data_IF_992824838271
#
_entry.id   IF_992824838271
#
_cell.length_a   1.000
_cell.length_b   1.000
_cell.length_c   1.000
_cell.angle_alpha   90.00
_cell.angle_beta   90.00
_cell.angle_gamma   90.00
#
_symmetry.space_group_name_H-M   'P 1'
#
loop_
_entity.id
_entity.type
_entity.pdbx_description
1 polymer ?
#
# COMPACT_ATOMS: atom_id res chain seq x y z
N UNK A 1 -11.52 26.45 20.07
CA UNK A 1 -10.44 26.06 18.76
C UNK A 1 -9.77 24.68 18.92
N UNK A 2 -9.66 24.16 17.10
CA UNK A 2 -9.14 22.88 17.10
C UNK A 2 -7.43 22.71 17.33
N UNK A 3 -6.71 24.00 17.15
CA UNK A 3 -5.60 23.69 17.32
C UNK A 3 -5.11 23.57 19.05
N UNK A 4 -5.68 23.69 19.95
CA UNK A 4 -4.98 23.89 21.28
C UNK A 4 -4.96 21.46 21.40
N UNK A 5 -5.21 21.00 20.97
CA UNK A 5 -5.88 19.46 20.43
C UNK A 5 -4.97 19.16 19.48
N UNK A 6 -4.57 19.86 18.85
CA UNK A 6 -2.90 18.90 17.52
C UNK A 6 -2.30 18.43 17.87
N UNK A 7 -2.03 19.01 19.61
CA UNK A 7 -0.54 18.00 19.93
C UNK A 7 -0.93 16.46 20.58
N UNK A 8 -2.21 16.50 21.38
CA UNK A 8 -2.81 15.19 21.61
C UNK A 8 -2.91 14.71 20.46
N UNK A 9 -3.74 14.84 19.59
CA UNK A 9 -4.17 14.17 18.05
C UNK A 9 -2.81 13.69 17.79
N UNK A 10 -1.84 14.40 17.60
CA UNK A 10 -0.78 14.05 16.61
C UNK A 10 0.60 12.66 17.66
N UNK A 11 -0.04 12.97 18.79
CA UNK A 11 0.66 12.36 19.76
C UNK A 11 -0.27 10.95 19.61
N UNK A 12 -1.87 10.45 19.62
CA UNK A 12 -2.54 9.73 19.55
C UNK A 12 -2.54 9.00 18.00
N UNK A 13 -2.07 9.58 16.73
CA UNK A 13 -2.01 8.89 16.08
C UNK A 13 -0.47 8.07 15.46
N UNK A 14 0.42 8.94 16.14
CA UNK A 14 1.53 8.24 16.45
C UNK A 14 1.58 7.25 17.23
N UNK A 15 1.04 6.95 18.44
CA UNK A 15 1.19 6.25 19.57
C UNK A 15 0.63 4.90 19.27
N UNK A 16 -0.46 4.65 17.98
CA UNK A 16 -1.31 3.42 17.79
C UNK A 16 -0.60 2.65 16.51
N UNK A 17 0.08 1.65 17.11
CA UNK A 17 0.59 0.91 15.90
C UNK A 17 -0.39 0.17 14.88
N UNK A 18 0.59 -0.40 13.95
CA UNK A 18 -0.36 -1.26 12.84
C UNK A 18 -0.71 -2.22 13.50
N UNK A 19 -1.70 -2.77 13.26
CA UNK A 19 -2.61 -4.36 14.30
C UNK A 19 -2.13 -5.06 13.31
N UNK A 20 -1.67 -6.43 13.97
CA UNK A 20 -0.92 -7.74 13.37
C UNK A 20 -1.92 -8.11 13.33
N UNK A 21 -2.13 -9.37 11.82
CA UNK A 21 -2.98 -9.99 11.58
C UNK A 21 -3.32 -11.33 12.67
N UNK A 22 -4.95 -11.76 13.41
CA UNK A 22 -4.07 -12.82 14.06
C UNK A 22 -3.80 -13.88 13.14
N UNK A 23 -2.60 -14.80 14.44
CA UNK A 23 -2.83 -16.15 13.66
C UNK A 23 -3.01 -16.97 12.96
N UNK A 24 -4.55 -16.82 13.00
CA UNK A 24 -5.70 -18.33 12.54
C UNK A 24 -6.18 -17.58 11.28
N UNK A 25 -5.49 -16.70 10.71
CA UNK A 25 -6.26 -15.95 9.71
C UNK A 25 -5.91 -15.88 8.61
N UNK A 26 -4.68 -16.49 8.52
CA UNK A 26 -3.78 -16.30 7.39
C UNK A 26 -2.80 -17.92 7.31
N UNK A 27 -2.68 -18.64 6.50
CA UNK A 27 -1.55 -19.48 6.34
C UNK A 27 -0.31 -19.20 6.17
N UNK A 28 0.44 -19.17 7.46
CA UNK A 28 2.24 -18.97 7.33
C UNK A 28 2.74 -19.81 6.83
N UNK A 29 3.02 -20.66 6.20
CA UNK A 29 3.99 -21.24 4.55
C UNK A 29 3.84 -20.74 3.52
N UNK A 30 2.03 -20.68 3.29
CA UNK A 30 1.96 -19.65 2.22
C UNK A 30 2.60 -17.77 2.03
N UNK A 31 2.14 -17.42 3.60
CA UNK A 31 2.78 -15.95 3.35
C UNK A 31 4.24 -15.92 3.28
N UNK A 32 5.01 -17.00 4.03
CA UNK A 32 6.57 -16.76 3.70
C UNK A 32 6.47 -16.91 2.17
N UNK A 33 5.89 -17.76 1.30
CA UNK A 33 6.02 -18.09 -0.04
C UNK A 33 5.80 -16.30 -0.86
N UNK A 34 4.86 -15.96 -0.36
CA UNK A 34 4.27 -14.59 -0.99
C UNK A 34 5.24 -13.85 -0.42
N UNK A 35 6.27 -13.71 0.82
CA UNK A 35 7.31 -12.80 0.46
C UNK A 35 7.96 -12.77 -0.01
N UNK A 36 8.73 -14.23 -0.52
CA UNK A 36 9.63 -14.27 -1.76
C UNK A 36 9.19 -13.70 -2.68
N UNK A 37 8.19 -14.36 -3.14
CA UNK A 37 7.65 -13.20 -4.59
C UNK A 37 7.48 -11.78 -4.30
N UNK A 38 6.73 -11.24 -3.20
CA UNK A 38 7.36 -9.81 -3.14
C UNK A 38 8.26 -9.18 -3.14
N UNK A 39 9.32 -9.66 -2.19
CA UNK A 39 10.67 -8.91 -2.35
C UNK A 39 11.29 -9.10 -3.63
N UNK A 40 10.92 -10.62 -4.45
CA UNK A 40 12.07 -10.72 -5.51
C UNK A 40 11.33 -10.28 -6.96
N UNK A 41 10.82 -11.40 -7.45
CA UNK A 41 9.83 -11.49 -8.53
C UNK A 41 9.19 -10.42 -9.21
N UNK A 42 8.23 -10.12 -8.04
CA UNK A 42 7.04 -9.35 -7.97
C UNK A 42 7.94 -7.59 -7.47
N UNK A 43 8.95 -7.77 -7.11
CA UNK A 43 9.72 -6.44 -6.54
C UNK A 43 8.47 -5.76 -6.10
N UNK A 44 7.64 -5.88 -5.46
CA UNK A 44 6.82 -5.16 -4.39
C UNK A 44 7.63 -4.11 -3.52
N UNK A 45 8.33 -4.66 -2.67
CA UNK A 45 9.71 -4.41 -1.80
C UNK A 45 10.18 -3.14 -2.13
N UNK A 46 10.25 -2.73 -3.62
CA UNK A 46 11.00 -1.52 -4.13
C UNK A 46 10.60 -0.40 -3.51
N UNK A 47 9.14 -0.06 -3.34
CA UNK A 47 8.16 1.04 -2.64
C UNK A 47 7.47 0.57 -1.60
N UNK A 48 7.10 -0.59 -1.19
CA UNK A 48 6.64 -1.20 -0.33
C UNK A 48 7.71 -1.58 1.02
N UNK A 49 8.74 -0.55 1.29
CA UNK A 49 9.72 -0.89 2.00
C UNK A 49 9.40 -1.25 3.27
N UNK A 50 9.58 -2.59 4.07
CA UNK A 50 9.39 -2.58 5.72
C UNK A 50 9.84 -1.67 6.84
N UNK A 51 9.43 -1.30 7.70
CA UNK A 51 9.00 -1.85 8.43
C UNK A 51 7.28 -1.49 8.50
N UNK A 52 6.89 -0.26 7.60
CA UNK A 52 5.77 0.22 7.41
C UNK A 52 5.13 0.37 6.32
N UNK A 53 5.88 -0.90 5.33
CA UNK A 53 5.70 -1.05 3.85
C UNK A 53 5.11 0.55 3.20
N UNK A 54 6.39 1.60 2.63
CA UNK A 54 6.05 2.47 2.45
C UNK A 54 7.49 2.83 2.51
N UNK A 55 7.88 3.06 1.32
CA UNK A 55 9.82 4.09 1.24
C UNK A 55 9.87 5.07 2.10
N UNK A 56 10.73 4.50 2.47
CA UNK A 56 11.82 6.31 3.13
C UNK A 56 11.62 7.18 2.80
N UNK A 57 11.52 8.38 3.29
CA UNK A 57 11.91 10.09 2.58
C UNK A 57 10.64 10.43 1.07
N UNK A 58 10.76 10.21 -0.39
CA UNK A 58 10.21 10.91 -0.90
C UNK A 58 9.32 9.75 -1.71
N UNK A 59 8.51 9.09 -1.34
CA UNK A 59 7.71 8.33 -1.45
C UNK A 59 6.03 8.85 -2.40
N UNK A 60 6.52 9.09 -3.48
CA UNK A 60 5.83 9.67 -4.06
C UNK A 60 6.11 8.78 -5.86
N UNK A 61 5.05 8.83 -6.62
CA UNK A 61 5.13 8.19 -8.23
C UNK A 61 4.42 8.73 -9.12
N UNK A 62 4.69 8.33 -10.60
CA UNK A 62 3.78 9.06 -11.58
C UNK A 62 2.92 7.87 -11.74
N UNK A 63 1.85 8.27 -12.49
CA UNK A 63 0.95 7.43 -12.52
C UNK A 63 1.27 6.33 -13.54
N UNK A 64 2.48 6.68 -14.39
CA UNK A 64 2.79 5.66 -15.56
C UNK A 64 4.02 4.63 -14.46
N UNK A 65 4.09 4.92 -13.26
CA UNK A 65 4.74 4.04 -12.47
C UNK A 65 3.85 3.04 -12.00
N UNK A 66 2.76 3.34 -12.11
CA UNK A 66 1.45 1.90 -11.18
C UNK A 66 0.51 1.73 -12.41
N UNK A 67 1.02 1.88 -13.46
CA UNK A 67 -0.30 1.46 -14.20
C UNK A 67 -1.49 2.23 -14.46
N UNK A 68 -1.84 3.50 -14.21
CA UNK A 68 -3.16 3.93 -14.13
C UNK A 68 -3.08 5.30 -14.75
N UNK A 69 -4.13 5.77 -15.29
CA UNK A 69 -4.07 7.41 -14.90
C UNK A 69 -3.89 9.03 -14.45
N UNK A 70 -3.64 9.89 -14.44
CA UNK A 70 -3.11 10.97 -13.98
C UNK A 70 -4.26 11.64 -13.54
N UNK A 71 -5.25 11.45 -13.50
CA UNK A 71 -6.35 12.08 -13.39
C UNK A 71 -6.49 12.85 -11.74
N UNK A 72 -6.45 12.16 -10.86
CA UNK A 72 -6.20 12.79 -9.21
C UNK A 72 -4.84 12.96 -9.04
N UNK A 73 -4.02 12.78 -9.54
CA UNK A 73 -2.37 13.47 -9.29
C UNK A 73 -2.39 14.35 -9.79
N UNK A 74 -2.97 15.02 -10.81
CA UNK A 74 -2.80 16.13 -11.61
C UNK A 74 -2.92 17.30 -10.66
N UNK A 75 -4.29 17.49 -9.54
CA UNK A 75 -4.51 18.03 -8.86
C UNK A 75 -3.37 18.47 -7.40
N UNK A 76 -2.62 17.74 -7.35
CA UNK A 76 -1.42 17.53 -6.38
C UNK A 76 -0.06 18.61 -6.90
N UNK A 77 0.43 19.25 -6.28
CA UNK A 77 1.46 20.16 -7.05
C UNK A 77 2.63 19.19 -7.48
N UNK A 78 3.09 18.20 -7.22
CA UNK A 78 3.96 17.26 -7.45
C UNK A 78 3.54 16.21 -8.84
N UNK A 79 2.07 16.18 -9.16
CA UNK A 79 1.65 15.17 -10.07
C UNK A 79 1.82 14.02 -9.87
N UNK A 80 1.69 13.53 -8.45
CA UNK A 80 2.29 12.18 -8.27
C UNK A 80 1.17 11.39 -7.20
N UNK A 81 1.12 10.41 -7.03
CA UNK A 81 0.82 9.83 -6.23
C UNK A 81 1.45 9.28 -5.02
N UNK A 82 1.10 9.05 -3.48
CA UNK A 82 2.15 8.45 -2.31
C UNK A 82 1.58 6.85 -2.36
N UNK A 83 2.88 6.43 -2.32
CA UNK A 83 2.85 4.67 -1.92
C UNK A 83 2.44 4.76 -0.42
N UNK A 84 1.23 4.19 -0.41
CA UNK A 84 0.21 3.97 0.50
C UNK A 84 1.04 2.21 1.52
N UNK A 85 0.97 2.85 2.87
CA UNK A 85 1.83 1.59 3.97
C UNK A 85 0.59 0.33 3.90
N UNK A 86 1.39 -0.43 3.40
CA UNK A 86 0.40 -2.12 3.86
C UNK A 86 0.86 -2.58 5.28
N UNK A 87 1.31 -2.46 5.96
CA UNK A 87 1.45 -2.74 7.52
C UNK A 87 0.02 -2.44 7.72
N UNK A 88 -0.92 -3.36 8.47
CA UNK A 88 -2.47 -3.23 9.01
C UNK A 88 -3.01 -3.69 7.52
N UNK A 89 -2.87 -3.48 6.06
CA UNK A 89 -4.20 -3.51 5.18
C UNK A 89 -4.95 -4.94 5.50
N UNK A 90 -5.03 -5.50 5.79
CA UNK A 90 -6.37 -6.61 6.05
C UNK A 90 -7.40 -5.98 7.16
N UNK A 91 -7.22 -4.59 7.66
CA UNK A 91 -7.73 -4.26 8.20
C UNK A 91 -9.01 -3.29 7.43
N UNK A 92 -8.53 -2.49 6.16
CA UNK A 92 -9.04 -1.75 4.95
C UNK A 92 -9.51 -2.75 4.07
N UNK A 93 -9.78 -3.68 4.08
CA UNK A 93 -10.40 -4.71 2.53
C UNK A 93 -12.06 -4.04 2.47
N UNK A 94 -12.55 -3.11 2.63
CA UNK A 94 -13.74 -2.21 2.38
C UNK A 94 -13.96 -1.54 1.72
N UNK A 95 -14.76 -0.98 0.38
CA UNK A 95 -14.63 0.36 -0.53
C UNK A 95 -13.82 0.01 -1.55
N UNK A 96 -13.01 -1.22 -1.98
CA UNK A 96 -11.88 -1.76 -3.34
C UNK A 96 -10.86 -0.70 -2.70
N UNK A 97 -9.70 -0.94 -3.74
CA UNK A 97 -8.38 -0.65 -3.42
C UNK A 97 -7.96 0.67 -4.71
N UNK A 98 -6.81 1.14 -3.89
CA UNK A 98 -6.35 2.85 -4.64
C UNK A 98 -7.24 3.67 -4.13
N UNK A 99 -7.04 4.84 -4.27
CA UNK A 99 -7.36 5.89 -3.82
C UNK A 99 -8.79 6.60 -4.03
N UNK A 100 -9.56 5.46 -5.48
CA UNK A 100 -10.84 5.92 -6.22
C UNK A 100 -11.29 4.28 -5.85
N UNK A 101 -10.56 3.15 -5.40
CA UNK A 101 -11.55 2.03 -4.98
C UNK A 101 -11.83 1.31 -6.63
N UNK A 102 -11.16 1.75 -7.22
CA UNK A 102 -11.09 0.79 -8.74
C UNK A 102 -10.87 -0.24 -8.83
N UNK A 103 -10.13 -0.86 -7.72
CA UNK A 103 -10.13 -2.62 -7.94
C UNK A 103 -10.72 -3.07 -6.63
N UNK A 104 -11.62 -3.79 -7.36
CA UNK A 104 -12.73 -4.19 -5.83
C UNK A 104 -12.22 -5.51 -4.67
N UNK A 105 -10.76 -6.11 -5.48
CA UNK A 105 -10.16 -7.08 -4.28
C UNK A 105 -8.59 -6.53 -4.50
N UNK A 106 -8.02 -7.22 -3.33
CA UNK A 106 -6.70 -7.29 -3.63
C UNK A 106 -5.80 -8.05 -4.46
N UNK A 107 -6.62 -9.15 -4.84
CA UNK A 107 -6.17 -9.54 -5.99
C UNK A 107 -6.47 -9.55 -7.36
N UNK A 108 -7.48 -8.12 -7.26
CA UNK A 108 -7.80 -7.77 -8.67
C UNK A 108 -6.28 -6.41 -9.02
N UNK A 109 -5.94 -5.93 -7.76
CA UNK A 109 -4.92 -4.96 -7.54
C UNK A 109 -3.32 -5.73 -8.16
N UNK A 110 -2.87 -7.28 -7.66
CA UNK A 110 -2.40 -7.94 -7.61
C UNK A 110 -2.34 -8.27 -9.36
N UNK A 111 -3.08 -8.48 -9.91
CA UNK A 111 -3.34 -9.07 -11.19
C UNK A 111 -3.16 -7.91 -11.97
N UNK A 112 -3.52 -6.76 -11.67
CA UNK A 112 -2.94 -5.32 -12.33
C UNK A 112 -1.59 -5.40 -12.30
N UNK A 113 -0.64 -5.28 -11.15
CA UNK A 113 0.65 -5.43 -11.51
C UNK A 113 1.29 -6.47 -12.35
N UNK A 114 0.83 -7.55 -11.66
CA UNK A 114 1.39 -8.96 -12.88
C UNK A 114 1.32 -8.69 -14.35
N UNK A 115 0.09 -7.93 -14.76
CA UNK A 115 -0.39 -7.61 -16.47
C UNK A 115 0.43 -6.78 -16.41
N UNK A 116 0.73 -5.63 -16.26
CA UNK A 116 1.08 -3.83 -16.05
C UNK A 116 2.87 -4.30 -16.23
N UNK A 117 3.47 -4.94 -15.18
CA UNK A 117 5.07 -5.41 -15.18
C UNK A 117 5.07 -6.41 -15.73
N UNK A 118 4.42 -7.20 -16.39
CA UNK A 118 4.49 -8.56 -16.99
C UNK A 118 5.26 -9.29 -15.72
N UNK A 119 5.16 -9.69 -14.95
CA UNK A 119 5.81 -10.36 -13.97
C UNK A 119 5.34 -11.55 -13.50
N UNK A 120 4.96 -12.05 -14.56
CA UNK A 120 4.30 -13.58 -14.50
C UNK A 120 4.39 -14.40 -13.38
N UNK A 121 3.85 -13.99 -12.23
CA UNK A 121 3.50 -14.48 -10.88
C UNK A 121 2.60 -15.51 -11.17
N UNK A 122 3.11 -16.88 -11.35
CA UNK A 122 2.19 -18.22 -11.64
C UNK A 122 2.19 -18.95 -10.21
#
# INVERSE_FOLDING_TARGET
>A
MVSDKLAALQFYQLSIPSPKPPDSTYDKAAAQRGMVVFNNKAKCASCHVPPLFTEPGWNTHKASDIGIDDFQANRSPDSTYVTQGLAGLWTHMKGGFYHDGRFATLMDVINHYNDFKKARID
#
